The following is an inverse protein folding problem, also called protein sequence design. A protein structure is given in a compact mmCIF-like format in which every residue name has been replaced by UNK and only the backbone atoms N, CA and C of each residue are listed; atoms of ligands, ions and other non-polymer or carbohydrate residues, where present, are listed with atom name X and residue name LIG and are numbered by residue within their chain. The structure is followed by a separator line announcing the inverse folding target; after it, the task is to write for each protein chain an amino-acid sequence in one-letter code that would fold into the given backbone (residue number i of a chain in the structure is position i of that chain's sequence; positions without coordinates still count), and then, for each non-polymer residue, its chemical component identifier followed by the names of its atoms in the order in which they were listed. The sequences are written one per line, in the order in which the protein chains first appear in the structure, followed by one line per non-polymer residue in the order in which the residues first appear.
data_IF_254726353072
#
_entry.id   IF_254726353072
#
_cell.length_a   1.000
_cell.length_b   1.000
_cell.length_c   1.000
_cell.angle_alpha   90.00
_cell.angle_beta   90.00
_cell.angle_gamma   90.00
#
_symmetry.space_group_name_H-M   'P 1'
#
loop_
_entity.id
_entity.type
_entity.pdbx_description
1 polymer ?
#
# COMPACT_ATOMS: atom_id res chain seq x y z
N UNK A 1 -0.29 11.57 24.12
CA UNK A 1 1.47 11.28 23.43
C UNK A 1 2.43 12.49 23.13
N UNK A 2 2.06 13.68 22.94
CA UNK A 2 3.00 15.11 22.88
C UNK A 2 4.41 14.70 23.83
N UNK A 3 4.62 13.64 24.89
CA UNK A 3 5.77 13.59 25.98
C UNK A 3 6.37 11.99 25.58
N UNK A 4 5.46 11.05 24.59
CA UNK A 4 6.28 9.88 24.23
C UNK A 4 7.40 9.96 23.54
N UNK A 5 8.48 9.68 23.11
CA UNK A 5 9.81 9.21 23.02
C UNK A 5 9.92 8.80 21.36
N UNK A 6 10.68 8.96 20.94
CA UNK A 6 10.70 8.07 19.54
C UNK A 6 10.52 6.31 19.61
N UNK A 7 11.07 5.90 20.47
CA UNK A 7 10.89 4.69 20.97
C UNK A 7 10.15 4.19 21.57
N UNK A 8 9.17 4.79 22.01
CA UNK A 8 7.85 4.83 22.96
C UNK A 8 6.58 4.82 21.90
N UNK A 9 6.73 5.44 20.88
CA UNK A 9 5.69 5.20 19.85
C UNK A 9 5.32 3.72 19.11
N UNK A 10 4.25 3.62 18.77
CA UNK A 10 3.55 2.64 18.13
C UNK A 10 4.14 2.31 16.82
N UNK A 11 3.89 1.27 16.27
CA UNK A 11 4.21 1.07 14.73
C UNK A 11 3.94 2.01 14.03
N UNK A 12 2.09 1.84 14.44
CA UNK A 12 2.13 2.61 13.32
C UNK A 12 2.03 4.42 13.76
N UNK A 13 2.22 4.92 14.61
CA UNK A 13 3.35 5.91 15.15
C UNK A 13 4.20 6.38 14.34
N UNK A 14 5.25 5.40 14.17
CA UNK A 14 6.34 5.41 13.73
C UNK A 14 6.41 5.52 12.11
N UNK A 15 4.85 5.07 11.53
CA UNK A 15 4.66 5.09 9.96
C UNK A 15 3.83 6.61 9.72
N UNK A 16 3.22 6.99 10.35
CA UNK A 16 3.02 8.25 10.17
C UNK A 16 4.10 9.27 10.50
N UNK A 17 4.84 9.07 11.46
CA UNK A 17 5.97 10.24 11.42
C UNK A 17 6.79 10.24 10.06
N UNK A 18 7.22 9.02 9.55
CA UNK A 18 8.26 8.56 8.61
C UNK A 18 7.34 9.42 7.27
N UNK A 19 5.90 9.13 6.77
CA UNK A 19 5.28 9.78 6.17
C UNK A 19 5.20 11.22 6.18
N UNK A 20 5.28 11.83 7.33
CA UNK A 20 4.97 13.32 7.63
C UNK A 20 6.71 13.77 7.22
N UNK A 21 7.96 13.13 7.67
CA UNK A 21 9.21 13.79 6.89
C UNK A 21 9.30 13.32 5.85
N UNK A 22 9.16 12.33 4.73
CA UNK A 22 9.25 12.18 3.73
C UNK A 22 8.36 13.58 2.80
N UNK A 23 7.49 13.37 3.49
CA UNK A 23 6.80 15.24 2.78
C UNK A 23 7.00 16.27 2.61
N UNK A 24 7.56 16.49 4.13
CA UNK A 24 8.36 18.02 4.17
C UNK A 24 9.30 17.78 3.43
N UNK A 25 10.30 16.85 2.58
CA UNK A 25 11.31 17.22 1.57
C UNK A 25 10.25 17.25 0.31
N UNK A 26 9.35 17.62 -0.11
CA UNK A 26 8.40 18.30 -1.09
C UNK A 26 8.77 17.00 -2.51
N UNK A 27 8.99 15.82 -1.87
CA UNK A 27 9.46 14.73 -3.01
C UNK A 27 8.24 14.78 -4.76
N UNK A 28 8.25 14.63 -5.80
CA UNK A 28 8.01 14.15 -7.06
C UNK A 28 7.24 12.71 -6.47
N UNK A 29 7.74 11.67 -6.00
CA UNK A 29 7.48 10.45 -6.03
C UNK A 29 7.73 9.94 -4.93
N UNK A 30 7.27 9.36 -4.18
CA UNK A 30 7.14 8.28 -2.90
C UNK A 30 7.01 6.79 -3.08
N UNK A 31 8.05 6.26 -2.40
CA UNK A 31 8.36 4.63 -2.67
C UNK A 31 7.40 4.32 -1.31
N UNK A 32 6.68 3.41 -0.91
CA UNK A 32 6.13 2.64 0.33
C UNK A 32 6.62 1.39 0.06
N UNK A 33 7.07 0.91 0.92
CA UNK A 33 7.47 -1.28 0.90
C UNK A 33 7.06 -1.48 2.00
N UNK A 34 5.50 -2.03 1.46
CA UNK A 34 5.08 -2.99 2.63
C UNK A 34 5.11 -2.18 3.80
N UNK A 35 4.24 -1.02 3.67
CA UNK A 35 4.12 -0.20 5.47
C UNK A 35 3.37 -0.56 5.95
N UNK A 36 2.57 -1.78 5.81
CA UNK A 36 1.99 -2.43 7.22
C UNK A 36 2.46 -3.55 7.51
N UNK A 37 3.47 -4.05 6.57
CA UNK A 37 3.87 -5.41 7.20
C UNK A 37 4.09 -5.97 8.87
N UNK A 38 4.22 -4.62 9.77
CA UNK A 38 5.02 -5.38 11.14
C UNK A 38 3.64 -4.29 11.78
N UNK A 39 2.01 -4.20 11.06
CA UNK A 39 1.37 -3.40 11.85
C UNK A 39 0.44 -4.32 12.74
N UNK A 40 -0.62 -4.13 13.74
CA UNK A 40 -1.80 -5.07 13.92
C UNK A 40 -2.99 -4.23 12.96
N UNK A 41 -3.86 -4.80 12.78
CA UNK A 41 -5.13 -4.75 11.60
C UNK A 41 -5.56 -2.95 12.17
N UNK A 42 -5.81 -2.67 13.71
CA UNK A 42 -6.29 -1.15 13.71
C UNK A 42 -4.95 0.00 12.68
N UNK A 43 -4.06 -0.66 12.99
CA UNK A 43 -3.31 0.22 12.39
C UNK A 43 -2.74 0.54 11.20
N UNK A 44 -3.16 -0.94 10.33
CA UNK A 44 -2.78 -1.01 9.22
C UNK A 44 -3.91 -0.01 8.44
N UNK A 45 -5.33 -0.08 9.32
CA UNK A 45 -5.83 0.81 8.50
C UNK A 45 -5.83 2.36 8.52
N UNK A 46 -5.30 2.81 9.63
CA UNK A 46 -5.08 4.32 9.75
C UNK A 46 -4.16 4.60 9.27
N UNK A 47 -3.20 3.70 8.83
CA UNK A 47 -1.76 4.07 7.94
C UNK A 47 -2.45 4.21 6.36
N UNK A 48 -2.90 3.06 5.99
CA UNK A 48 -4.13 2.79 4.88
C UNK A 48 -4.95 4.32 4.24
N UNK A 49 -5.27 4.70 5.27
CA UNK A 49 -6.45 6.33 4.99
C UNK A 49 -5.36 6.86 4.73
N UNK A 50 -4.36 7.29 5.60
CA UNK A 50 -3.18 8.14 5.36
C UNK A 50 -2.90 8.47 3.89
N UNK A 51 -2.77 7.10 2.93
CA UNK A 51 -1.75 6.75 2.00
C UNK A 51 -2.89 7.31 1.03
N UNK A 52 -4.33 6.95 1.15
CA UNK A 52 -5.46 7.15 0.01
C UNK A 52 -5.50 8.23 0.51
N UNK A 53 -5.43 9.12 1.18
CA UNK A 53 -5.78 10.81 0.94
C UNK A 53 -5.05 11.45 0.10
N UNK A 54 -3.38 10.76 0.46
CA UNK A 54 -2.65 11.67 -0.24
C UNK A 54 -2.58 10.89 -1.87
N UNK A 55 -2.84 10.29 -2.72
CA UNK A 55 -3.14 9.37 -3.49
C UNK A 55 -4.18 10.01 -3.86
N UNK A 56 -5.42 10.48 -3.52
CA UNK A 56 -6.92 11.39 -4.08
C UNK A 56 -6.25 13.08 -4.02
N UNK A 57 -5.24 13.01 -3.53
CA UNK A 57 -4.67 14.83 -3.43
C UNK A 57 -3.80 14.74 -4.52
N UNK A 58 -3.54 13.76 -5.54
CA UNK A 58 -2.28 13.85 -6.22
C UNK A 58 -0.91 13.59 -6.71
N UNK A 59 -0.92 12.76 -4.98
CA UNK A 59 0.53 12.58 -4.52
C UNK A 59 1.24 11.15 -5.94
N UNK A 60 2.11 11.36 -6.30
CA UNK A 60 2.77 10.28 -7.29
C UNK A 60 3.19 9.38 -5.99
N UNK A 61 2.84 7.87 -6.25
CA UNK A 61 3.25 6.72 -5.48
C UNK A 61 3.66 5.82 -6.00
N UNK A 62 4.83 4.85 -5.53
CA UNK A 62 5.03 3.14 -5.95
C UNK A 62 4.41 2.76 -4.50
N UNK A 63 3.21 2.19 -4.62
CA UNK A 63 3.47 0.89 -3.05
C UNK A 63 3.48 -0.51 -3.45
N UNK A 64 4.46 -1.23 -2.87
CA UNK A 64 4.61 -2.50 -2.31
C UNK A 64 3.77 -2.93 -1.53
N UNK A 65 2.69 -3.69 -1.81
CA UNK A 65 1.60 -4.16 -0.60
C UNK A 65 1.07 -5.50 -0.77
N UNK A 66 0.36 -6.00 0.06
CA UNK A 66 -0.14 -7.38 0.38
C UNK A 66 -1.53 -6.71 0.73
N UNK A 67 -1.71 -5.85 0.81
CA UNK A 67 -3.22 -4.66 1.40
C UNK A 67 -4.04 -4.93 0.11
N UNK A 68 -4.83 -5.63 -0.36
CA UNK A 68 -5.76 -5.78 -1.61
C UNK A 68 -6.73 -4.91 -1.24
N UNK A 69 -7.55 -4.53 -0.26
CA UNK A 69 -8.08 -3.60 -0.50
C UNK A 69 -7.99 -2.55 -0.83
N UNK A 70 -6.83 -2.12 -0.20
CA UNK A 70 -6.32 -0.54 -0.56
C UNK A 70 -5.90 -0.27 -1.76
N UNK A 71 -5.08 -1.29 -2.19
CA UNK A 71 -4.68 -0.79 -3.81
C UNK A 71 -5.89 -1.08 -4.70
N UNK A 72 -6.83 -1.54 -4.44
CA UNK A 72 -8.32 -2.43 -5.24
C UNK A 72 -8.94 -0.29 -5.08
N UNK A 73 -8.90 0.07 -3.95
CA UNK A 73 -9.67 1.74 -3.25
C UNK A 73 -9.07 2.35 -4.18
N UNK A 74 -7.30 2.85 -3.92
CA UNK A 74 -6.52 3.34 -4.07
C UNK A 74 -5.74 3.73 -5.23
N UNK A 75 -5.35 2.45 -5.75
CA UNK A 75 -4.83 2.37 -7.17
C UNK A 75 -5.18 2.56 -8.36
N UNK A 76 -4.26 3.67 -8.90
CA UNK A 76 -4.97 3.54 -10.55
C UNK A 76 -4.61 2.76 -11.43
N UNK A 77 -3.11 2.12 -10.94
CA UNK A 77 -2.47 0.54 -11.89
C UNK A 77 -2.15 -0.42 -10.57
N UNK A 78 -2.64 -1.66 -11.25
CA UNK A 78 -1.66 -2.62 -10.40
C UNK A 78 -0.66 -3.36 -11.14
N UNK A 79 0.52 -4.02 -10.62
CA UNK A 79 1.59 -4.47 -11.20
C UNK A 79 1.66 -6.08 -10.47
N UNK A 80 1.57 -7.26 -10.84
CA UNK A 80 1.57 -8.22 -10.22
C UNK A 80 3.42 -8.64 -10.44
N UNK A 81 3.95 -9.05 -9.27
CA UNK A 81 5.34 -9.25 -9.81
C UNK A 81 5.62 -10.47 -8.77
N UNK A 82 6.35 -11.68 -9.77
CA UNK A 82 6.82 -13.03 -9.48
C UNK A 82 7.95 -13.15 -9.75
N UNK A 83 8.70 -13.94 -8.93
CA UNK A 83 9.95 -13.97 -9.16
C UNK A 83 10.81 -13.06 -10.06
N UNK A 84 11.09 -11.85 -9.61
CA UNK A 84 11.60 -10.71 -9.85
C UNK A 84 10.98 -10.09 -11.62
N UNK A 85 9.88 -10.76 -11.65
CA UNK A 85 9.46 -9.86 -13.08
C UNK A 85 8.08 -9.64 -12.88
N UNK A 86 7.39 -8.55 -13.66
CA UNK A 86 6.58 -8.24 -13.81
C UNK A 86 5.42 -9.05 -14.58
N UNK A 87 4.91 -9.66 -14.17
CA UNK A 87 3.94 -10.95 -14.68
C UNK A 87 2.66 -10.24 -15.56
N UNK A 88 1.56 -9.16 -14.94
CA UNK A 88 0.60 -8.53 -15.15
C UNK A 88 0.28 -7.34 -14.81
N UNK A 89 0.27 -5.60 -15.36
CA UNK A 89 -0.36 -4.50 -14.86
C UNK A 89 -1.53 -4.07 -15.17
N UNK A 90 -2.48 -3.64 -14.73
CA UNK A 90 -4.06 -3.73 -15.14
C UNK A 90 -4.50 -2.58 -14.35
N UNK A 91 -5.24 -1.94 -15.04
CA UNK A 91 -6.31 -0.92 -13.74
C UNK A 91 -7.19 -1.96 -12.63
N UNK A 92 -7.48 -1.30 -11.19
CA UNK A 92 -7.89 -2.42 -10.67
C UNK A 92 -9.26 -3.21 -10.67
N UNK A 93 -9.76 -2.61 -11.65
CA UNK A 93 -11.01 -3.49 -12.29
C UNK A 93 -10.64 -5.00 -12.57
N UNK A 94 -9.79 -4.52 -14.04
CA UNK A 94 -9.33 -5.38 -14.43
C UNK A 94 -8.56 -6.56 -13.88
N UNK A 95 -7.73 -6.16 -12.75
CA UNK A 95 -6.86 -6.81 -12.16
C UNK A 95 -7.58 -7.63 -11.18
N UNK A 96 -8.29 -7.34 -10.66
CA UNK A 96 -9.54 -8.45 -9.63
C UNK A 96 -10.70 -8.68 -10.47
N UNK A 97 -11.21 -8.35 -11.44
CA UNK A 97 -12.27 -9.35 -12.33
C UNK A 97 -11.93 -9.89 -13.14
N UNK A 98 -10.72 -9.77 -14.33
CA UNK A 98 -10.36 -10.31 -15.76
C UNK A 98 -9.09 -10.25 -15.36
N UNK A 99 -8.42 -10.88 -14.58
CA UNK A 99 -6.75 -11.20 -14.92
C UNK A 99 -6.43 -12.03 -16.24
N UNK A 100 -5.24 -11.34 -16.75
CA UNK A 100 -5.16 -12.06 -18.21
C UNK A 100 -3.96 -13.68 -17.70
N UNK A 101 -3.39 -13.52 -16.65
CA UNK A 101 -2.56 -14.54 -16.15
C UNK A 101 -3.06 -15.28 -15.27
N UNK A 102 -2.57 -16.47 -15.45
CA UNK A 102 -3.14 -17.42 -14.65
C UNK A 102 -2.54 -17.36 -12.91
N UNK A 103 -1.65 -17.13 -12.96
CA UNK A 103 -0.73 -16.70 -11.46
C UNK A 103 -1.34 -15.32 -11.22
N UNK A 104 -1.76 -14.74 -11.51
CA UNK A 104 -2.66 -13.59 -10.71
C UNK A 104 -3.70 -13.86 -10.29
N UNK A 105 -4.91 -14.71 -11.40
CA UNK A 105 -5.85 -15.37 -10.92
C UNK A 105 -5.64 -15.87 -10.02
N UNK A 106 -4.83 -16.93 -9.33
CA UNK A 106 -4.31 -17.68 -8.35
C UNK A 106 -4.45 -16.97 -7.44
N UNK A 107 -3.59 -15.94 -7.44
CA UNK A 107 -3.13 -15.20 -6.36
C UNK A 107 -4.60 -14.27 -5.84
N UNK A 108 -5.38 -13.98 -6.44
CA UNK A 108 -6.32 -13.10 -6.25
C UNK A 108 -7.92 -13.94 -5.37
N UNK A 109 -7.86 -15.80 -5.93
CA UNK A 109 -8.54 -16.60 -5.26
C UNK A 109 -8.05 -16.69 -4.13
N UNK A 110 -6.71 -16.96 -3.71
CA UNK A 110 -6.63 -17.09 -2.55
C UNK A 110 -6.72 -16.08 -1.49
N UNK A 111 -6.65 -14.72 -1.79
CA UNK A 111 -7.05 -13.75 -1.35
C UNK A 111 -8.42 -13.42 -0.68
N UNK A 112 -9.03 -14.22 -1.22
CA UNK A 112 -10.70 -13.93 -1.31
C UNK A 112 -11.66 -14.84 -0.91
N UNK A 113 -11.14 -15.87 -1.29
CA UNK A 113 -11.57 -17.40 -1.02
C UNK A 113 -11.14 -18.35 0.18
N UNK A 114 -10.59 -17.50 1.27
CA UNK A 114 -9.70 -18.20 2.58
C UNK A 114 -10.82 -18.04 3.46
#
# INVERSE_FOLDING_TARGET
KANAKPWELSGGQKQRVAIARALNMHPDIILFDEPTSALDPEMVGEVTQIMAKLSKGGMSMIVVTHEMGFAREAAHRISFLEKGQFIETDSPEVFFSHPSHPSVQKFIDQVYNV
#
